data_IF_265778834099
#
_entry.id   IF_265778834099
#
_cell.length_a   1.000
_cell.length_b   1.000
_cell.length_c   1.000
_cell.angle_alpha   90.00
_cell.angle_beta   90.00
_cell.angle_gamma   90.00
#
_symmetry.space_group_name_H-M   'P 1'
#
loop_
_entity.id
_entity.type
_entity.pdbx_description
1 polymer ?
#
# COMPACT_ATOMS: atom_id res chain seq x y z
N UNK A 1 16.03 -6.76 -23.24
CA UNK A 1 15.19 -6.61 -22.15
C UNK A 1 15.09 -8.42 -21.25
N UNK A 2 15.77 -8.57 -20.49
CA UNK A 2 15.71 -9.76 -20.07
C UNK A 2 15.10 -9.79 -18.57
N UNK A 3 14.27 -9.68 -18.43
CA UNK A 3 13.36 -10.12 -16.96
C UNK A 3 14.04 -11.62 -16.40
N UNK A 4 15.02 -11.07 -15.31
CA UNK A 4 15.35 -12.30 -14.36
C UNK A 4 14.28 -12.18 -13.75
N UNK A 5 13.62 -13.55 -13.52
CA UNK A 5 12.70 -13.96 -12.17
C UNK A 5 13.38 -14.01 -10.99
N UNK A 6 13.27 -13.08 -10.03
CA UNK A 6 14.06 -13.85 -8.23
C UNK A 6 13.12 -14.87 -7.74
N UNK A 7 13.69 -16.06 -8.12
CA UNK A 7 13.00 -17.28 -7.15
C UNK A 7 13.70 -17.28 -5.77
N UNK A 8 12.74 -17.38 -5.07
CA UNK A 8 13.51 -17.02 -3.60
C UNK A 8 13.13 -18.35 -2.83
N UNK A 9 14.19 -19.53 -3.30
CA UNK A 9 14.21 -20.28 -1.91
C UNK A 9 13.79 -20.14 -0.49
N UNK A 10 13.32 -20.17 -0.07
CA UNK A 10 13.36 -20.55 1.36
C UNK A 10 12.73 -21.68 1.64
N UNK A 11 14.33 -22.44 2.75
CA UNK A 11 14.07 -24.19 3.61
C UNK A 11 13.61 -23.35 4.53
N UNK A 12 12.73 -23.08 4.97
CA UNK A 12 12.01 -23.24 6.15
C UNK A 12 11.96 -24.95 7.03
N UNK A 13 12.67 -25.80 7.96
CA UNK A 13 12.04 -26.24 8.98
C UNK A 13 10.57 -26.57 9.20
N UNK A 14 9.73 -27.40 8.71
CA UNK A 14 8.97 -28.40 9.19
C UNK A 14 8.18 -27.01 10.14
N UNK A 15 6.66 -26.21 9.67
CA UNK A 15 5.14 -26.33 9.69
C UNK A 15 3.86 -25.26 9.03
N UNK A 16 3.73 -25.82 7.94
CA UNK A 16 2.67 -25.18 7.42
C UNK A 16 2.72 -24.40 5.96
N UNK A 17 2.55 -25.54 5.09
CA UNK A 17 2.48 -24.65 3.38
C UNK A 17 1.74 -23.79 3.43
N UNK A 18 1.83 -22.53 3.13
CA UNK A 18 1.09 -21.75 2.35
C UNK A 18 1.82 -21.88 1.09
N UNK A 19 1.21 -22.31 -0.03
CA UNK A 19 1.82 -22.00 -1.44
C UNK A 19 0.70 -20.66 -2.30
N UNK A 20 1.77 -19.53 -2.21
CA UNK A 20 1.06 -18.55 -2.84
C UNK A 20 1.55 -18.96 -4.34
N UNK A 21 1.00 -18.58 -5.35
CA UNK A 21 1.09 -19.12 -6.93
C UNK A 21 0.55 -17.92 -7.31
N UNK A 22 1.61 -16.91 -7.72
CA UNK A 22 1.35 -16.23 -8.70
C UNK A 22 0.98 -16.36 -9.97
N UNK A 23 -0.37 -16.05 -10.80
CA UNK A 23 -0.52 -16.08 -12.10
C UNK A 23 0.48 -15.04 -13.18
N UNK A 24 0.64 -16.31 -14.26
CA UNK A 24 1.51 -16.35 -14.86
C UNK A 24 0.68 -15.80 -16.19
N UNK A 25 0.54 -14.43 -16.43
CA UNK A 25 0.02 -13.92 -17.98
C UNK A 25 0.78 -14.34 -18.80
N UNK A 26 0.69 -15.64 -20.28
CA UNK A 26 1.51 -16.09 -21.08
C UNK A 26 -0.05 -15.73 -21.94
N UNK A 27 0.30 -14.45 -22.82
CA UNK A 27 0.12 -14.72 -24.40
C UNK A 27 0.21 -15.77 -25.58
N UNK A 28 -0.66 -16.02 -25.96
CA UNK A 28 -0.60 -17.39 -27.20
C UNK A 28 -2.14 -16.77 -27.64
N UNK A 29 -2.01 -16.29 -28.82
CA UNK A 29 -3.04 -16.09 -29.96
C UNK A 29 -2.70 -17.29 -31.40
N UNK A 30 -3.57 -18.38 -30.97
CA UNK A 30 -4.05 -18.92 -33.08
C UNK A 30 -5.43 -19.42 -32.61
N UNK A 31 -6.04 -19.28 -33.71
CA UNK A 31 -6.46 -19.88 -34.67
C UNK A 31 -7.33 -21.50 -34.20
N UNK A 32 -8.77 -21.29 -33.72
CA UNK A 32 -9.68 -22.32 -35.01
C UNK A 32 -11.00 -22.26 -34.90
N UNK A 33 -11.54 -22.29 -36.08
CA UNK A 33 -13.35 -22.12 -36.41
C UNK A 33 -13.41 -23.79 -36.17
N UNK A 34 -14.90 -23.72 -35.66
CA UNK A 34 -15.50 -24.85 -35.82
C UNK A 34 -17.12 -24.62 -35.26
N UNK A 35 -18.07 -24.70 -35.83
CA UNK A 35 -19.18 -24.48 -36.27
C UNK A 35 -20.00 -25.66 -35.59
N UNK A 36 -21.13 -25.12 -34.43
CA UNK A 36 -22.24 -25.94 -34.42
C UNK A 36 -23.28 -25.43 -33.14
N UNK A 37 -24.37 -25.08 -34.25
CA UNK A 37 -25.79 -25.46 -34.13
C UNK A 37 -26.13 -25.02 -32.52
N UNK A 38 -27.14 -24.25 -32.45
CA UNK A 38 -28.55 -24.17 -31.73
C UNK A 38 -29.29 -24.84 -31.41
N UNK A 39 -29.99 -25.19 -30.43
CA UNK A 39 -31.48 -25.43 -30.38
C UNK A 39 -32.36 -24.57 -29.55
N UNK A 40 -33.22 -24.51 -30.54
CA UNK A 40 -34.57 -23.72 -30.55
C UNK A 40 -35.20 -24.03 -29.17
N UNK A 41 -35.93 -22.46 -28.80
CA UNK A 41 -37.22 -22.38 -27.87
C UNK A 41 -37.95 -23.13 -28.09
N UNK A 42 -38.48 -23.41 -26.80
CA UNK A 42 -39.92 -23.95 -27.21
C UNK A 42 -40.97 -23.15 -25.59
N UNK A 43 -41.86 -22.64 -26.21
CA UNK A 43 -42.77 -22.07 -25.48
C UNK A 43 -43.22 -22.80 -24.39
N UNK A 44 -43.83 -22.05 -23.22
CA UNK A 44 -45.10 -22.43 -22.57
C UNK A 44 -45.61 -21.11 -21.48
N UNK A 45 -46.33 -20.56 -22.14
CA UNK A 45 -47.14 -19.82 -21.51
C UNK A 45 -47.88 -20.33 -20.26
N UNK A 46 -47.65 -20.02 -18.96
CA UNK A 46 -48.96 -19.90 -17.64
C UNK A 46 -49.07 -18.44 -17.15
N UNK A 47 -50.52 -18.28 -17.45
CA UNK A 47 -51.21 -17.05 -17.14
C UNK A 47 -51.53 -17.55 -15.66
N UNK A 48 -51.05 -17.09 -14.70
CA UNK A 48 -51.76 -17.15 -13.09
C UNK A 48 -52.27 -15.92 -12.94
N UNK A 49 -53.84 -15.51 -12.64
CA UNK A 49 -54.19 -14.24 -12.04
C UNK A 49 -54.19 -14.43 -10.86
N UNK A 50 -53.52 -13.68 -9.95
CA UNK A 50 -53.67 -13.37 -8.50
C UNK A 50 -54.37 -12.30 -8.78
N UNK A 51 -55.73 -11.96 -7.35
CA UNK A 51 -56.24 -10.67 -6.90
C UNK A 51 -55.51 -9.40 -6.48
N UNK A 52 -56.04 -8.40 -6.98
CA UNK A 52 -56.19 -7.27 -5.93
C UNK A 52 -56.45 -7.49 -4.59
N UNK A 53 -55.48 -6.84 -4.02
CA UNK A 53 -55.56 -6.54 -2.66
C UNK A 53 -54.79 -5.48 -1.82
N UNK A 54 -55.51 -4.08 -2.08
CA UNK A 54 -55.14 -3.14 -1.16
C UNK A 54 -54.58 -2.51 -0.83
N UNK A 55 -54.21 -1.15 -1.17
CA UNK A 55 -53.64 0.08 -0.64
C UNK A 55 -53.23 -0.23 0.70
N UNK A 56 -52.12 -0.25 1.22
CA UNK A 56 -51.67 0.42 1.95
C UNK A 56 -50.73 1.85 1.23
N UNK A 57 -51.00 2.97 1.69
CA UNK A 57 -50.15 4.40 1.52
C UNK A 57 -48.85 4.20 2.70
N UNK A 58 -48.07 3.46 2.40
CA UNK A 58 -46.60 3.96 2.95
C UNK A 58 -46.31 5.46 2.14
N UNK A 59 -46.10 6.17 2.69
CA UNK A 59 -45.73 7.61 2.21
C UNK A 59 -44.40 6.98 1.74
N UNK A 60 -44.03 6.66 0.44
CA UNK A 60 -42.47 6.72 0.00
C UNK A 60 -41.79 7.85 0.34
N UNK A 61 -41.56 8.34 1.71
CA UNK A 61 -40.29 9.20 1.56
C UNK A 61 -39.41 9.39 -0.07
N UNK A 62 -39.26 10.08 -1.00
CA UNK A 62 -38.26 9.98 -1.79
C UNK A 62 -36.57 10.36 -0.94
N UNK A 63 -36.37 9.06 -0.82
CA UNK A 63 -34.80 8.93 -0.36
C UNK A 63 -34.10 9.97 -1.95
N UNK A 64 -33.27 11.18 -0.90
CA UNK A 64 -32.60 11.64 -2.52
C UNK A 64 -31.73 10.71 -2.63
N UNK A 65 -31.87 10.36 -4.22
CA UNK A 65 -30.33 10.05 -4.61
C UNK A 65 -29.62 10.82 -4.86
N UNK A 66 -28.43 10.82 -4.86
CA UNK A 66 -27.71 11.94 -5.34
C UNK A 66 -26.57 11.11 -6.11
N UNK A 67 -26.17 12.11 -7.23
CA UNK A 67 -25.50 11.18 -8.22
C UNK A 67 -23.99 12.30 -7.65
N UNK A 68 -22.79 10.98 -7.39
CA UNK A 68 -21.62 11.10 -7.14
C UNK A 68 -20.78 10.38 -7.95
N UNK A 69 -19.56 11.14 -8.18
CA UNK A 69 -18.83 10.95 -9.04
C UNK A 69 -17.97 8.93 -8.42
N UNK A 70 -18.13 8.33 -9.64
CA UNK A 70 -17.80 6.95 -8.82
C UNK A 70 -16.50 6.74 -8.92
N UNK A 71 -15.91 5.79 -8.17
CA UNK A 71 -14.26 5.34 -7.99
C UNK A 71 -14.13 4.01 -7.85
N UNK A 72 -13.60 3.77 -8.39
CA UNK A 72 -12.72 2.72 -8.80
C UNK A 72 -11.71 2.19 -7.78
N UNK A 73 -11.02 1.00 -7.59
CA UNK A 73 -9.84 0.97 -6.84
C UNK A 73 -9.02 1.24 -7.55
N UNK A 74 -8.83 1.07 -8.98
CA UNK A 74 -7.49 1.57 -9.98
C UNK A 74 -7.35 2.83 -10.62
N UNK A 75 -8.88 3.72 -9.99
CA UNK A 75 -9.01 4.59 -10.45
C UNK A 75 -8.58 5.91 -9.25
N UNK A 76 -8.01 5.74 -8.12
CA UNK A 76 -7.67 6.27 -6.78
C UNK A 76 -6.24 6.47 -7.52
N UNK A 77 -5.85 7.85 -6.95
CA UNK A 77 -4.47 8.69 -7.10
C UNK A 77 -3.87 9.19 -5.93
N UNK A 78 -4.82 9.36 -4.83
CA UNK A 78 -4.87 9.71 -3.37
C UNK A 78 -5.65 9.21 -2.70
N UNK A 79 -5.34 8.94 -1.38
CA UNK A 79 -6.53 8.76 -0.12
C UNK A 79 -5.26 9.00 1.16
N UNK A 80 -6.33 9.99 1.82
CA UNK A 80 -6.05 10.00 3.20
C UNK A 80 -7.06 9.91 4.39
N UNK A 81 -6.75 9.40 5.68
CA UNK A 81 -7.42 9.45 6.67
C UNK A 81 -7.47 10.07 7.83
N UNK A 82 -8.10 11.39 7.89
CA UNK A 82 -8.46 12.34 9.10
C UNK A 82 -9.18 11.84 10.46
N UNK A 83 -9.06 11.39 11.62
CA UNK A 83 -9.00 11.39 12.59
C UNK A 83 -9.28 12.20 13.74
N UNK A 84 -10.74 12.58 14.38
CA UNK A 84 -10.82 13.57 15.31
C UNK A 84 -9.83 15.19 14.71
N UNK A 85 -9.50 15.18 13.50
CA UNK A 85 -8.88 16.88 13.07
C UNK A 85 -7.70 16.33 12.70
N UNK A 86 -6.91 15.29 12.91
CA UNK A 86 -5.55 14.90 12.46
C UNK A 86 -5.28 13.72 11.18
N UNK A 87 -4.73 14.17 10.33
CA UNK A 87 -4.63 13.02 9.20
C UNK A 87 -3.27 12.12 9.65
N UNK A 88 -4.44 10.78 10.20
CA UNK A 88 -2.99 9.76 10.32
C UNK A 88 -2.65 8.96 9.33
N UNK A 89 -2.83 8.87 8.12
CA UNK A 89 -2.09 7.94 7.00
C UNK A 89 -2.70 8.72 5.57
N UNK A 90 -1.41 9.29 4.90
CA UNK A 90 -1.89 9.78 3.42
C UNK A 90 -0.80 8.62 2.72
N UNK A 91 -1.74 8.91 1.42
CA UNK A 91 -0.80 7.53 0.37
C UNK A 91 -1.64 8.46 -0.90
N UNK A 92 -0.12 8.54 -1.80
CA UNK A 92 -0.52 9.47 -2.58
C UNK A 92 0.25 8.22 -3.76
N UNK A 93 0.21 8.55 -5.34
CA UNK A 93 0.86 7.99 -6.43
C UNK A 93 1.70 9.16 -7.22
N UNK A 94 2.86 9.01 -6.55
CA UNK A 94 4.07 9.31 -6.85
C UNK A 94 4.95 9.01 -7.67
N UNK A 95 4.80 8.84 -9.18
CA UNK A 95 6.43 8.46 -9.70
C UNK A 95 7.14 8.96 -9.74
N UNK A 96 8.50 8.83 -9.54
CA UNK A 96 10.05 9.62 -9.83
C UNK A 96 11.24 8.38 -10.72
N UNK A 97 11.56 8.77 -11.41
CA UNK A 97 12.42 8.31 -12.40
C UNK A 97 13.29 7.35 -11.84
N UNK A 98 14.21 8.09 -10.58
CA UNK A 98 14.94 6.80 -9.61
C UNK A 98 14.30 5.95 -9.15
N UNK A 99 12.62 5.46 -8.92
CA UNK A 99 11.81 4.56 -8.51
C UNK A 99 11.60 3.40 -9.39
N UNK A 100 11.64 2.28 -8.55
CA UNK A 100 11.13 1.26 -9.95
C UNK A 100 10.03 1.19 -10.33
N UNK A 101 9.14 0.45 -11.46
CA UNK A 101 8.14 0.51 -11.81
C UNK A 101 6.69 0.38 -10.28
N UNK A 102 7.59 -0.54 -10.02
CA UNK A 102 6.25 -0.75 -9.00
C UNK A 102 6.20 0.27 -7.49
N UNK A 103 7.33 1.21 -7.21
CA UNK A 103 7.33 2.48 -6.10
C UNK A 103 6.70 3.38 -6.59
N UNK A 104 5.68 3.37 -7.70
CA UNK A 104 5.31 4.54 -7.45
C UNK A 104 3.95 4.95 -6.87
N UNK A 105 3.94 4.76 -5.57
CA UNK A 105 3.33 4.86 -4.44
C UNK A 105 3.97 5.46 -3.12
N UNK A 106 3.76 6.38 -2.58
CA UNK A 106 3.73 6.96 -1.26
C UNK A 106 3.21 6.99 -0.11
N UNK A 107 3.55 6.68 0.86
CA UNK A 107 2.92 6.96 2.30
C UNK A 107 3.74 8.36 2.31
N UNK A 108 3.08 10.07 2.33
CA UNK A 108 3.24 10.92 2.81
C UNK A 108 3.11 11.42 3.97
N UNK A 109 2.08 10.47 4.93
CA UNK A 109 2.30 10.68 6.59
C UNK A 109 1.73 9.11 7.04
N UNK A 110 2.44 8.60 7.77
CA UNK A 110 3.52 9.50 8.78
C UNK A 110 4.86 9.24 8.03
N UNK A 111 5.67 8.60 7.12
CA UNK A 111 6.77 7.92 6.23
C UNK A 111 7.60 8.81 6.11
N UNK A 112 7.15 9.88 4.86
CA UNK A 112 7.92 10.85 4.13
C UNK A 112 8.73 10.27 3.61
N UNK A 113 8.36 9.46 2.44
CA UNK A 113 9.54 8.96 1.32
C UNK A 113 10.63 7.84 1.99
N UNK A 114 10.66 7.39 2.77
CA UNK A 114 11.09 6.39 3.98
C UNK A 114 10.58 5.17 4.04
N UNK A 115 9.91 5.13 3.72
CA UNK A 115 8.66 3.45 3.50
C UNK A 115 8.32 3.17 1.91
N UNK A 116 8.59 1.87 1.10
CA UNK A 116 8.13 1.58 0.30
C UNK A 116 6.74 1.36 0.83
N UNK A 117 5.83 1.41 -0.53
CA UNK A 117 4.49 0.67 -0.15
C UNK A 117 4.50 -0.96 -0.31
N UNK A 118 3.61 -1.55 0.16
CA UNK A 118 3.44 -2.39 -0.33
C UNK A 118 1.71 -2.56 -1.12
N UNK A 119 1.84 -2.55 -2.21
CA UNK A 119 0.95 -2.33 -2.99
C UNK A 119 -0.04 -2.87 -2.96
N UNK A 120 -0.26 -4.67 -2.31
CA UNK A 120 -1.21 -5.67 -2.30
C UNK A 120 -2.06 -4.94 -1.22
N UNK A 121 -1.44 -4.81 0.05
CA UNK A 121 -2.25 -4.29 1.24
C UNK A 121 -2.82 -3.10 0.86
N UNK A 122 -2.15 -2.24 0.18
CA UNK A 122 -3.24 -0.87 -0.06
C UNK A 122 -4.20 -0.66 -1.25
N UNK A 123 -4.10 -2.02 -2.30
CA UNK A 123 -5.23 -2.58 -3.13
C UNK A 123 -6.28 -2.80 -2.15
N UNK A 124 -6.21 -4.08 -0.80
CA UNK A 124 -7.06 -4.30 -0.36
C UNK A 124 -7.90 -3.01 0.72
N UNK A 125 -6.98 -2.50 1.17
CA UNK A 125 -7.65 -0.73 1.53
C UNK A 125 -8.01 -0.31 0.91
N UNK A 126 -8.20 -0.17 -0.51
CA UNK A 126 -8.80 0.66 -1.77
C UNK A 126 -10.26 -0.18 -2.13
N UNK A 127 -10.02 -1.09 -1.94
CA UNK A 127 -11.23 -2.14 -2.29
C UNK A 127 -12.69 -2.21 -1.37
N UNK A 128 -11.56 -1.78 0.36
CA UNK A 128 -12.99 -1.77 1.04
C UNK A 128 -13.67 -0.03 0.94
N UNK A 129 -12.58 0.70 0.49
CA UNK A 129 -13.25 2.02 -0.05
C UNK A 129 -13.82 2.31 -0.76
N UNK A 130 -13.43 1.61 -2.18
CA UNK A 130 -14.54 1.45 -3.19
C UNK A 130 -15.75 0.49 -3.11
N UNK A 131 -15.92 -0.14 -1.91
CA UNK A 131 -17.27 -1.31 -1.83
C UNK A 131 -18.35 -0.69 -0.90
N UNK A 132 -17.60 1.31 -0.32
CA UNK A 132 -18.61 1.74 0.53
C UNK A 132 -19.94 2.22 -0.35
N UNK A 133 -21.21 1.46 -0.08
CA UNK A 133 -22.46 1.59 -0.68
C UNK A 133 -23.17 3.23 -0.21
N UNK A 134 -22.62 4.04 -1.14
CA UNK A 134 -23.15 5.68 -1.68
C UNK A 134 -24.20 5.50 -2.66
N UNK A 135 -24.73 4.64 -2.74
CA UNK A 135 -26.04 4.67 -3.69
C UNK A 135 -27.50 4.67 -2.93
N UNK A 136 -27.68 4.76 -1.85
CA UNK A 136 -28.82 4.25 -1.25
C UNK A 136 -29.21 4.70 0.15
N UNK A 137 -29.62 6.44 -0.25
CA UNK A 137 -29.13 7.08 1.27
C UNK A 137 -30.28 6.94 2.68
N UNK A 138 -30.47 6.77 3.92
CA UNK A 138 -31.29 6.50 4.74
C UNK A 138 -32.33 7.70 4.90
N UNK A 139 -33.17 8.08 5.29
CA UNK A 139 -34.15 8.75 6.52
C UNK A 139 -33.29 8.94 7.50
N UNK A 140 -32.61 10.46 8.06
CA UNK A 140 -31.86 10.45 9.08
C UNK A 140 -32.48 11.88 9.40
N UNK A 141 -33.68 12.65 8.60
CA UNK A 141 -34.41 13.83 9.36
C UNK A 141 -34.50 14.29 10.65
N UNK A 142 -34.87 12.91 11.47
CA UNK A 142 -34.76 13.47 13.43
C UNK A 142 -34.09 12.50 14.01
N UNK A 143 -32.18 12.50 13.07
CA UNK A 143 -31.26 11.38 14.16
C UNK A 143 -30.51 12.51 14.09
N UNK A 144 -29.61 12.37 15.51
CA UNK A 144 -28.33 12.93 15.22
C UNK A 144 -27.61 12.21 14.61
N UNK A 145 -27.17 12.26 13.91
CA UNK A 145 -25.79 11.86 12.49
C UNK A 145 -24.63 11.88 13.38
N UNK A 146 -24.54 12.98 14.24
CA UNK A 146 -22.91 13.67 14.10
C UNK A 146 -21.88 14.46 13.14
N UNK A 147 -22.77 14.50 11.98
CA UNK A 147 -22.03 15.28 10.80
C UNK A 147 -21.88 16.48 10.50
N UNK A 148 -22.67 17.13 11.30
CA UNK A 148 -22.67 18.63 11.10
C UNK A 148 -21.06 19.35 11.57
N UNK A 149 -20.35 18.48 12.82
CA UNK A 149 -19.23 18.95 13.25
C UNK A 149 -18.38 17.90 13.33
N UNK A 150 -18.59 16.88 12.14
CA UNK A 150 -17.43 15.96 12.34
C UNK A 150 -16.01 16.25 12.26
N UNK A 151 -15.22 15.71 12.56
CA UNK A 151 -13.47 15.71 12.13
C UNK A 151 -12.86 14.70 11.72
N UNK A 152 -13.94 13.37 11.43
CA UNK A 152 -12.91 12.18 11.17
C UNK A 152 -14.09 11.88 9.28
N UNK A 153 -13.01 11.95 8.39
CA UNK A 153 -13.62 12.07 7.47
C UNK A 153 -11.78 11.07 6.33
N UNK A 154 -12.52 10.53 5.08
CA UNK A 154 -12.07 10.14 3.97
C UNK A 154 -11.70 11.12 2.86
N UNK A 155 -10.61 11.16 2.37
CA UNK A 155 -10.58 12.13 1.15
C UNK A 155 -9.59 10.87 0.11
N UNK A 156 -10.21 11.11 -0.73
CA UNK A 156 -10.05 10.42 -2.24
C UNK A 156 -9.71 11.45 -3.47
N UNK A 157 -9.13 11.36 -3.71
CA UNK A 157 -8.23 11.75 -5.22
C UNK A 157 -8.78 10.72 -6.24
N UNK A 158 -9.22 10.61 -7.30
CA UNK A 158 -9.29 10.14 -8.16
C UNK A 158 -9.60 10.28 -9.87
N UNK A 159 -9.86 9.42 -10.77
CA UNK A 159 -10.17 9.61 -12.21
C UNK A 159 -11.34 9.04 -12.22
N UNK A 160 -12.23 9.73 -12.21
CA UNK A 160 -13.90 9.79 -12.54
C UNK A 160 -13.95 9.57 -14.26
N UNK A 161 -14.32 8.05 -14.08
CA UNK A 161 -14.54 7.52 -16.28
C UNK A 161 -15.96 7.80 -16.46
N UNK A 162 -16.68 9.41 -17.16
CA UNK A 162 -17.41 9.35 -17.49
C UNK A 162 -17.89 8.64 -18.25
N UNK A 163 -19.10 7.21 -18.54
CA UNK A 163 -19.75 6.49 -19.35
C UNK A 163 -20.32 7.19 -20.02
N UNK A 164 -20.20 8.14 -20.41
CA UNK A 164 -21.29 8.72 -21.56
C UNK A 164 -21.83 7.87 -22.18
N UNK A 165 -22.96 6.78 -22.65
CA UNK A 165 -23.41 6.52 -23.82
C UNK A 165 -23.68 6.81 -25.02
N UNK A 166 -23.57 8.63 -25.52
CA UNK A 166 -23.54 9.01 -26.16
C UNK A 166 -22.17 9.67 -26.80
N UNK A 167 -21.19 9.77 -26.17
CA UNK A 167 -20.01 10.01 -26.53
C UNK A 167 -19.17 8.57 -26.48
N UNK A 168 -18.47 8.92 -27.91
CA UNK A 168 -17.34 7.65 -28.82
C UNK A 168 -16.54 7.89 -27.78
N UNK A 169 -16.16 8.62 -26.88
CA UNK A 169 -15.16 8.42 -26.24
C UNK A 169 -15.14 8.92 -24.55
N UNK A 170 -14.29 8.03 -23.78
CA UNK A 170 -14.49 8.60 -22.64
C UNK A 170 -14.00 9.30 -21.84
N UNK A 171 -14.41 10.24 -21.26
CA UNK A 171 -13.40 11.49 -20.60
C UNK A 171 -13.28 11.21 -19.26
N UNK A 172 -11.81 11.22 -19.20
CA UNK A 172 -11.50 10.90 -17.67
C UNK A 172 -11.42 12.58 -17.41
N UNK A 173 -11.68 12.30 -15.55
CA UNK A 173 -12.06 13.69 -15.08
C UNK A 173 -11.14 13.42 -13.80
N UNK A 174 -10.26 14.42 -13.12
CA UNK A 174 -9.96 14.46 -11.85
C UNK A 174 -11.13 14.79 -11.24
N UNK A 175 -11.43 14.35 -10.05
CA UNK A 175 -12.56 14.16 -8.92
C UNK A 175 -11.94 13.89 -7.50
N UNK A 176 -12.33 14.59 -7.04
CA UNK A 176 -12.11 14.49 -5.03
C UNK A 176 -13.50 13.89 -4.58
N UNK A 177 -13.46 13.04 -3.65
CA UNK A 177 -14.60 12.90 -2.89
C UNK A 177 -14.08 13.05 -0.96
N UNK A 178 -15.01 13.88 -0.25
CA UNK A 178 -14.42 13.82 0.76
C UNK A 178 -15.62 12.97 1.98
N UNK A 179 -15.75 12.23 2.26
CA UNK A 179 -16.63 11.24 2.78
C UNK A 179 -16.60 11.25 4.21
N UNK A 180 -17.50 12.10 4.86
CA UNK A 180 -17.39 12.40 6.20
C UNK A 180 -18.06 11.36 7.09
N UNK A 181 -17.61 10.93 8.36
CA UNK A 181 -18.26 10.03 9.30
C UNK A 181 -18.12 10.14 10.41
N UNK A 182 -19.79 10.13 10.80
CA UNK A 182 -20.20 10.71 11.84
C UNK A 182 -20.92 9.61 12.85
N UNK A 183 -21.70 9.68 13.61
CA UNK A 183 -22.37 9.20 15.19
C UNK A 183 -22.47 7.12 14.29
N UNK A 184 -22.83 6.54 15.27
CA UNK A 184 -22.85 5.13 14.98
C UNK A 184 -24.62 4.94 14.99
N UNK A 185 -25.24 4.48 14.33
CA UNK A 185 -26.70 3.68 14.52
C UNK A 185 -26.44 2.51 15.55
N UNK A 186 -28.19 2.09 16.35
CA UNK A 186 -28.33 1.40 16.69
C UNK A 186 -27.62 0.02 16.89
N UNK A 187 -27.40 -0.66 14.97
CA UNK A 187 -26.29 -2.00 14.78
C UNK A 187 -24.82 -1.27 14.95
N UNK A 188 -24.57 -0.20 15.20
CA UNK A 188 -22.99 0.01 14.87
C UNK A 188 -22.89 0.77 13.67
N UNK A 189 -23.58 0.83 12.97
CA UNK A 189 -23.04 1.21 11.37
C UNK A 189 -23.19 2.60 11.19
N UNK A 190 -22.07 3.40 10.59
CA UNK A 190 -22.01 4.80 10.29
C UNK A 190 -22.46 5.85 9.69
N UNK A 191 -23.10 6.63 10.44
CA UNK A 191 -23.96 7.31 8.80
C UNK A 191 -22.76 8.34 8.64
N UNK A 192 -22.94 8.19 6.67
CA UNK A 192 -21.81 9.19 6.29
C UNK A 192 -22.43 10.12 5.56
N UNK A 193 -21.76 10.91 4.99
CA UNK A 193 -22.22 12.23 3.59
C UNK A 193 -21.15 11.92 2.72
N UNK A 194 -21.25 12.46 1.60
CA UNK A 194 -20.08 13.02 0.44
C UNK A 194 -20.14 14.36 0.71
N UNK A 195 -19.15 15.45 1.09
CA UNK A 195 -18.83 16.82 1.27
C UNK A 195 -19.56 17.59 0.20
N UNK A 196 -20.23 18.29 -0.08
CA UNK A 196 -21.10 18.79 -0.94
C UNK A 196 -22.46 18.24 -1.32
N UNK A 197 -22.43 16.98 -0.86
CA UNK A 197 -23.93 16.06 -1.17
C UNK A 197 -24.10 16.06 0.15
N UNK A 198 -24.61 16.83 0.84
CA UNK A 198 -24.96 17.00 2.31
C UNK A 198 -26.10 16.17 2.71
N UNK A 199 -26.60 16.38 2.05
CA UNK A 199 -28.53 15.83 1.15
C UNK A 199 -28.72 14.60 1.52
N UNK A 200 -27.83 13.51 0.89
CA UNK A 200 -28.24 12.30 0.89
C UNK A 200 -26.85 11.50 1.93
N UNK A 201 -27.85 11.20 3.52
CA UNK A 201 -26.92 10.26 4.46
C UNK A 201 -26.81 8.99 3.81
N UNK A 202 -25.55 8.13 4.03
CA UNK A 202 -25.84 6.65 4.36
C UNK A 202 -25.45 6.42 5.71
N UNK A 203 -25.91 4.84 5.30
CA UNK A 203 -25.24 3.84 6.38
C UNK A 203 -23.86 3.07 6.08
N UNK A 204 -22.52 3.31 6.87
CA UNK A 204 -22.20 2.78 5.99
C UNK A 204 -20.91 1.42 7.62
N UNK A 205 -21.21 0.36 7.04
CA UNK A 205 -20.83 -0.94 7.71
C UNK A 205 -19.53 -0.83 8.53
N UNK A 206 -19.75 -0.95 10.00
CA UNK A 206 -18.99 -0.89 11.00
C UNK A 206 -17.60 -1.29 10.75
N UNK A 207 -17.83 -2.74 9.97
CA UNK A 207 -16.83 -3.25 9.69
C UNK A 207 -15.83 -2.44 9.06
N UNK A 208 -16.27 -1.98 8.00
CA UNK A 208 -15.75 -1.32 6.78
C UNK A 208 -14.85 0.24 6.88
N UNK A 209 -15.58 0.69 7.90
CA UNK A 209 -15.45 1.71 8.71
C UNK A 209 -14.08 1.15 9.32
N UNK A 210 -14.11 0.95 10.25
CA UNK A 210 -13.63 0.23 11.75
C UNK A 210 -11.99 0.13 10.89
N UNK A 211 -12.28 -0.85 9.60
CA UNK A 211 -11.06 -1.25 9.28
C UNK A 211 -9.92 -0.34 8.51
N UNK A 212 -10.55 0.82 8.26
CA UNK A 212 -9.86 2.21 7.55
C UNK A 212 -9.55 2.97 9.18
N UNK A 213 -10.36 3.15 10.02
CA UNK A 213 -10.17 4.21 11.34
C UNK A 213 -9.40 3.25 12.32
N UNK A 214 -8.64 2.31 12.20
CA UNK A 214 -7.88 1.55 12.86
C UNK A 214 -6.94 1.44 12.02
N UNK A 215 -6.33 1.53 10.91
CA UNK A 215 -5.59 1.08 10.00
C UNK A 215 -4.15 1.73 10.61
N UNK A 216 -3.43 0.75 10.97
CA UNK A 216 -1.98 1.34 11.09
C UNK A 216 -1.38 1.55 10.04
N UNK A 217 -0.44 2.35 9.41
CA UNK A 217 0.26 2.90 8.14
C UNK A 217 0.99 1.59 8.14
N UNK A 218 1.75 1.50 9.53
CA UNK A 218 3.08 0.35 8.63
C UNK A 218 3.03 -1.01 8.23
N UNK A 219 1.62 -0.94 8.59
CA UNK A 219 0.96 -2.78 7.84
C UNK A 219 1.05 -2.17 6.12
N UNK A 220 1.03 -1.12 5.41
CA UNK A 220 0.99 -0.73 4.27
C UNK A 220 2.19 -0.58 3.69
N UNK A 221 3.35 -0.35 4.34
CA UNK A 221 4.96 -0.41 3.98
C UNK A 221 5.45 -1.66 3.47
N UNK A 222 6.16 -2.47 3.09
CA UNK A 222 6.97 -3.36 2.55
C UNK A 222 7.96 -3.44 3.98
N UNK A 223 8.31 -4.68 4.58
CA UNK A 223 9.17 -4.79 5.55
C UNK A 223 10.74 -4.71 5.47
N UNK A 224 11.00 -3.94 4.31
CA UNK A 224 12.39 -3.87 3.79
C UNK A 224 12.97 -2.95 4.06
N UNK A 225 14.16 -1.95 4.76
CA UNK A 225 14.47 -0.95 5.34
C UNK A 225 14.79 0.15 3.93
N UNK A 226 15.56 -0.73 2.74
CA UNK A 226 15.49 0.12 1.88
C UNK A 226 15.92 -0.81 0.52
N UNK A 227 15.00 -0.35 -0.43
CA UNK A 227 15.13 -1.07 -1.97
C UNK A 227 15.86 -0.47 -2.60
N UNK A 228 16.87 -1.01 -2.65
CA UNK A 228 18.20 -0.11 -3.84
C UNK A 228 18.45 -1.22 -5.13
N UNK A 229 18.08 -0.44 -6.47
CA UNK A 229 18.11 -1.50 -7.35
C UNK A 229 19.61 -1.06 -7.88
N UNK A 230 20.32 -2.48 -7.87
CA UNK A 230 21.75 -3.09 -8.20
C UNK A 230 22.33 -2.13 -9.14
N UNK A 231 21.85 -2.17 -10.36
CA UNK A 231 21.80 -1.47 -11.64
C UNK A 231 22.19 0.11 -11.35
N UNK A 232 21.78 0.81 -10.65
CA UNK A 232 22.26 1.99 -9.52
C UNK A 232 23.39 2.35 -9.43
N UNK A 233 23.59 1.05 -8.51
CA UNK A 233 24.68 1.49 -7.36
C UNK A 233 26.18 1.42 -7.93
N UNK A 234 27.05 2.21 -7.36
CA UNK A 234 28.14 2.62 -7.65
C UNK A 234 29.10 2.12 -6.15
N UNK A 235 29.11 2.16 -4.95
CA UNK A 235 29.66 1.54 -3.71
C UNK A 235 28.41 1.48 -2.68
N UNK A 236 28.92 0.67 -1.90
CA UNK A 236 28.11 0.31 -0.54
C UNK A 236 29.48 0.60 0.54
N UNK A 237 29.12 1.41 1.30
CA UNK A 237 30.06 1.90 2.66
C UNK A 237 29.18 1.00 4.11
N UNK A 238 30.19 0.36 4.71
CA UNK A 238 29.65 -0.05 5.97
C UNK A 238 30.38 -0.06 6.81
N UNK A 239 30.24 0.73 7.94
CA UNK A 239 31.03 1.45 9.11
C UNK A 239 30.31 0.37 10.02
N UNK A 240 31.65 -0.27 10.87
CA UNK A 240 31.40 -0.80 12.01
C UNK A 240 32.28 -0.20 13.51
N UNK A 241 31.79 0.29 14.08
CA UNK A 241 32.81 1.63 15.01
C UNK A 241 33.39 1.92 14.30
N UNK A 242 35.06 1.81 14.43
CA UNK A 242 35.82 2.59 13.63
C UNK A 242 36.47 2.25 12.25
N UNK A 243 35.92 1.44 11.65
CA UNK A 243 36.56 0.51 10.13
C UNK A 243 34.87 0.30 9.85
N UNK A 244 35.79 0.82 7.81
CA UNK A 244 34.97 1.04 6.99
C UNK A 244 35.02 -0.09 5.96
N UNK A 245 33.95 -0.82 5.16
CA UNK A 245 33.91 -1.77 4.98
C UNK A 245 33.53 -0.96 3.50
N UNK A 246 34.08 -1.68 2.22
CA UNK A 246 33.41 -1.03 1.10
C UNK A 246 33.34 -2.00 -0.27
N UNK A 247 32.18 -1.91 -0.98
CA UNK A 247 31.83 -2.83 -1.42
C UNK A 247 31.88 -1.88 -2.96
N UNK A 248 32.37 -2.28 -4.19
CA UNK A 248 32.29 -1.12 -5.13
C UNK A 248 32.21 -1.65 -6.55
N UNK A 249 31.43 -1.50 -7.32
CA UNK A 249 31.27 -1.74 -8.75
C UNK A 249 32.00 -1.10 -9.75
N UNK A 250 33.10 -1.14 -10.84
CA UNK A 250 34.48 -0.83 -11.32
C UNK A 250 33.97 -1.37 -12.75
N UNK A 251 33.42 -0.84 -13.39
CA UNK A 251 33.05 -0.88 -14.29
C UNK A 251 32.56 -2.64 -14.74
N UNK A 252 33.45 -3.45 -15.08
CA UNK A 252 32.42 -4.82 -14.97
C UNK A 252 33.44 -5.60 -13.58
N UNK A 253 33.99 -4.84 -13.11
CA UNK A 253 34.60 -5.55 -11.86
C UNK A 253 33.52 -5.49 -10.74
N UNK A 254 33.78 -6.56 -9.64
CA UNK A 254 33.05 -6.40 -8.14
C UNK A 254 34.25 -6.21 -7.41
N UNK A 255 34.04 -5.67 -6.90
CA UNK A 255 35.15 -5.68 -5.52
C UNK A 255 35.11 -5.51 -3.71
N UNK A 256 35.77 -6.60 -3.27
CA UNK A 256 35.55 -6.05 -1.61
C UNK A 256 36.86 -4.74 -1.15
N UNK A 257 36.99 -3.58 -0.95
CA UNK A 257 37.98 -2.92 -0.85
C UNK A 257 39.14 -3.07 -2.23
N UNK A 258 39.88 -3.37 -2.19
CA UNK A 258 40.80 -3.53 -3.18
C UNK A 258 40.78 -4.86 -3.91
N UNK A 259 40.12 -6.20 -3.67
CA UNK A 259 40.11 -7.23 -4.02
C UNK A 259 38.92 -7.57 -4.78
N UNK A 260 39.01 -7.92 -5.95
CA UNK A 260 38.61 -8.07 -7.11
C UNK A 260 37.91 -9.79 -6.59
N UNK A 261 36.47 -9.73 -6.58
CA UNK A 261 35.27 -11.09 -6.12
C UNK A 261 34.30 -11.04 -6.98
N UNK A 262 34.14 -12.35 -7.29
CA UNK A 262 33.49 -13.06 -8.26
C UNK A 262 31.67 -12.42 -7.90
N UNK A 263 31.28 -12.08 -9.02
CA UNK A 263 30.05 -11.78 -8.65
C UNK A 263 28.85 -12.48 -8.04
N UNK A 264 28.83 -13.51 -7.69
CA UNK A 264 27.96 -14.71 -7.31
C UNK A 264 28.07 -13.95 -5.32
N UNK A 265 29.77 -13.49 -4.87
CA UNK A 265 30.18 -12.94 -3.38
C UNK A 265 29.31 -11.97 -3.35
N UNK A 266 29.50 -10.94 -4.48
CA UNK A 266 28.85 -9.74 -4.14
C UNK A 266 27.59 -9.42 -4.27
N UNK A 267 26.83 -10.28 -5.30
CA UNK A 267 25.61 -10.17 -4.55
C UNK A 267 24.72 -11.14 -3.83
N UNK A 268 25.94 -12.11 -3.17
CA UNK A 268 25.01 -12.62 -2.04
C UNK A 268 25.15 -11.47 -0.73
N UNK A 269 26.48 -10.84 -0.50
CA UNK A 269 26.18 -9.60 0.56
C UNK A 269 25.58 -8.30 0.24
N UNK A 270 25.52 -8.50 -1.09
CA UNK A 270 24.81 -7.10 -1.34
C UNK A 270 23.23 -7.67 -1.02
N UNK A 271 22.58 -8.57 -0.96
CA UNK A 271 21.14 -8.75 -0.79
C UNK A 271 21.29 -9.18 0.96
N UNK A 272 22.41 -9.48 1.19
CA UNK A 272 22.18 -9.81 2.98
C UNK A 272 22.13 -8.23 3.54
N UNK A 273 22.25 -7.24 2.57
CA UNK A 273 22.22 -5.68 3.27
C UNK A 273 21.20 -5.14 3.01
N UNK A 274 19.91 -5.86 2.25
CA UNK A 274 18.41 -5.41 1.98
C UNK A 274 17.98 -6.20 2.48
N UNK A 275 18.67 -7.65 3.26
CA UNK A 275 17.27 -8.75 4.31
C UNK A 275 17.00 -8.40 5.61
N UNK A 276 17.45 -7.30 5.92
CA UNK A 276 17.26 -7.18 7.72
C UNK A 276 15.67 -6.51 7.76
N UNK A 277 14.95 -7.12 8.47
CA UNK A 277 13.10 -6.90 7.73
C UNK A 277 12.79 -6.19 9.46
N UNK A 278 11.99 -4.85 8.59
CA UNK A 278 11.42 -4.22 10.19
C UNK A 278 10.10 -4.71 10.70
N UNK A 279 10.33 -4.74 12.00
CA UNK A 279 9.53 -5.48 13.02
C UNK A 279 8.10 -4.61 13.21
N UNK A 280 8.90 -3.43 14.11
CA UNK A 280 8.14 -2.16 14.47
C UNK A 280 8.49 -1.30 14.38
N UNK A 281 7.17 -0.02 14.71
CA UNK A 281 7.68 1.38 14.86
C UNK A 281 8.48 1.28 15.96
N UNK A 282 9.76 2.87 16.33
CA UNK A 282 10.04 3.00 17.87
C UNK A 282 9.29 3.70 18.51
N UNK A 283 8.41 3.23 19.54
CA UNK A 283 8.10 4.17 20.59
C UNK A 283 8.44 5.29 21.49
N UNK A 284 9.27 5.52 21.60
CA UNK A 284 10.30 6.68 22.31
C UNK A 284 11.84 6.27 21.92
N UNK A 285 12.19 7.48 20.83
CA UNK A 285 13.61 7.83 20.76
C UNK A 285 14.43 8.02 22.02
N UNK A 286 15.59 7.33 22.10
CA UNK A 286 16.82 7.82 23.02
C UNK A 286 17.16 8.82 22.68
N UNK A 287 17.81 10.04 23.54
CA UNK A 287 19.02 10.87 23.02
C UNK A 287 20.06 10.43 22.05
N UNK A 288 20.61 11.39 21.08
CA UNK A 288 22.06 11.15 20.78
C UNK A 288 22.95 10.76 21.28
N UNK A 289 23.01 11.10 22.63
CA UNK A 289 23.94 10.90 23.76
C UNK A 289 24.22 9.23 24.12
N UNK A 290 22.85 8.63 24.15
CA UNK A 290 23.03 7.43 24.87
C UNK A 290 22.78 6.10 23.35
N UNK A 291 22.99 6.49 22.14
CA UNK A 291 22.88 5.87 21.41
C UNK A 291 24.17 5.17 21.50
N UNK A 292 24.40 3.74 20.89
CA UNK A 292 25.30 3.42 20.41
C UNK A 292 24.95 2.74 18.98
N UNK A 293 26.10 3.17 18.28
CA UNK A 293 25.38 2.73 16.61
C UNK A 293 26.29 1.36 16.37
N UNK A 294 26.26 0.82 16.15
CA UNK A 294 26.08 -1.17 15.53
C UNK A 294 26.66 -1.17 14.37
N UNK A 295 26.14 -0.29 13.49
CA UNK A 295 26.43 -0.54 12.09
C UNK A 295 25.62 1.01 11.42
N UNK A 296 26.60 1.20 10.13
CA UNK A 296 25.87 1.96 9.64
C UNK A 296 26.50 1.42 7.85
N UNK A 297 25.06 1.57 7.50
CA UNK A 297 25.38 1.40 5.58
C UNK A 297 25.04 2.31 4.79
N UNK A 298 25.96 2.61 3.71
CA UNK A 298 25.60 3.59 2.91
C UNK A 298 25.48 3.47 1.39
N UNK A 299 24.62 3.54 0.59
CA UNK A 299 23.93 2.88 -0.45
C UNK A 299 24.56 4.37 -1.42
N UNK A 300 25.84 4.02 -2.02
CA UNK A 300 25.99 5.09 -3.40
C UNK A 300 25.50 5.33 -5.05
N UNK A 301 24.66 5.76 -5.14
CA UNK A 301 24.16 5.41 -6.11
C UNK A 301 24.15 6.57 -7.78
N UNK A 302 24.33 6.07 -8.89
CA UNK A 302 24.31 6.99 -10.03
C UNK A 302 23.22 7.52 -10.71
N UNK A 303 22.44 8.16 -9.56
CA UNK A 303 21.48 8.74 -9.99
C UNK A 303 21.53 10.32 -9.46
N UNK A 304 20.22 10.81 -10.02
CA UNK A 304 21.20 12.58 -9.85
C UNK A 304 19.96 12.59 -8.66
N UNK A 305 18.42 11.84 -8.25
CA UNK A 305 17.98 12.16 -7.54
C UNK A 305 18.59 10.94 -6.10
N UNK A 306 18.48 11.12 -4.81
CA UNK A 306 18.56 10.42 -4.14
C UNK A 306 20.07 9.80 -4.52
N UNK A 307 21.07 10.19 -4.38
CA UNK A 307 22.22 9.58 -4.73
C UNK A 307 22.84 8.61 -3.48
N UNK A 308 22.65 9.08 -2.69
CA UNK A 308 22.68 8.31 -1.08
C UNK A 308 21.64 7.83 -0.61
N UNK A 309 21.52 6.40 -0.24
CA UNK A 309 20.47 6.05 1.07
C UNK A 309 21.63 5.77 1.81
N UNK A 310 20.96 6.10 3.26
CA UNK A 310 22.02 5.48 4.65
C UNK A 310 21.03 5.12 5.58
N UNK A 311 21.33 3.39 5.75
CA UNK A 311 20.61 3.35 7.38
C UNK A 311 21.77 2.99 8.39
N UNK A 312 21.17 3.78 9.52
CA UNK A 312 21.95 3.62 10.54
C UNK A 312 21.35 2.50 11.90
N UNK A 313 21.72 1.24 12.01
CA UNK A 313 21.32 1.01 13.30
C UNK A 313 22.24 1.32 14.28
N UNK A 314 20.96 1.12 16.02
CA UNK A 314 21.85 1.63 16.66
C UNK A 314 21.37 0.32 18.31
N UNK A 315 21.94 0.36 19.16
CA UNK A 315 21.47 -0.24 20.24
C UNK A 315 20.23 -0.13 20.62
N UNK A 316 18.98 -0.46 20.82
CA UNK A 316 17.81 -0.13 21.24
C UNK A 316 17.58 -0.77 22.45
N UNK A 317 17.25 -2.37 22.54
CA UNK A 317 17.56 -3.03 23.63
C UNK A 317 17.99 -4.36 24.01
N UNK A 318 18.10 -5.44 24.35
CA UNK A 318 17.92 -6.86 24.54
C UNK A 318 17.62 -7.25 22.84
N UNK A 319 16.78 -6.85 22.49
CA UNK A 319 16.32 -8.02 21.48
C UNK A 319 15.87 -7.08 19.85
N UNK A 320 16.39 -5.82 20.28
CA UNK A 320 15.92 -4.76 18.93
C UNK A 320 17.28 -3.64 18.95
N UNK A 321 17.52 -3.51 17.56
CA UNK A 321 17.96 -2.34 17.07
C UNK A 321 17.39 -1.24 16.58
N UNK A 322 17.16 0.07 17.01
CA UNK A 322 16.32 1.07 16.14
C UNK A 322 17.24 1.28 15.07
N UNK A 323 16.25 1.57 14.40
CA UNK A 323 16.47 2.16 12.74
C UNK A 323 16.28 3.12 11.89
N UNK A 324 17.64 4.51 11.83
CA UNK A 324 17.20 5.26 11.03
C UNK A 324 17.61 5.04 9.59
N UNK A 325 16.85 6.05 8.83
CA UNK A 325 17.07 5.67 7.36
C UNK A 325 17.39 7.16 7.08
N UNK A 326 18.03 7.43 6.49
CA UNK A 326 18.61 8.79 5.97
C UNK A 326 18.00 10.39 7.14
N UNK A 327 18.78 9.86 8.09
CA UNK A 327 18.13 10.76 9.03
C UNK A 327 17.27 10.57 9.68
N UNK A 328 16.49 9.87 9.63
CA UNK A 328 14.96 9.66 10.75
C UNK A 328 15.05 8.44 10.89
N UNK A 329 14.85 8.68 12.35
CA UNK A 329 14.87 7.25 13.11
C UNK A 329 12.96 6.84 13.50
N UNK A 330 12.99 5.59 13.27
CA UNK A 330 11.54 5.11 12.60
C UNK A 330 11.07 3.92 13.09
N UNK A 331 12.09 2.58 12.90
CA UNK A 331 11.60 1.54 12.82
C UNK A 331 12.12 0.83 13.91
N UNK A 332 12.10 -0.44 14.41
CA UNK A 332 13.12 -1.45 15.32
C UNK A 332 12.82 -2.40 13.90
N UNK A 333 14.18 -3.18 14.37
CA UNK A 333 14.87 -4.20 13.35
C UNK A 333 15.20 -5.38 14.73
N UNK A 334 15.23 -6.61 14.37
CA UNK A 334 16.06 -8.00 14.93
C UNK A 334 17.36 -7.84 15.43
N UNK A 335 17.95 -7.02 16.49
CA UNK A 335 19.51 -7.34 16.87
C UNK A 335 20.13 -7.96 16.76
N UNK A 336 19.52 -9.06 16.75
CA UNK A 336 20.26 -10.87 16.11
C UNK A 336 20.26 -11.14 14.24
N UNK A 337 19.47 -10.08 13.94
CA UNK A 337 20.13 -10.22 12.33
C UNK A 337 20.81 -9.11 11.66
N UNK A 338 20.99 -8.07 12.90
CA UNK A 338 21.62 -7.04 12.22
C UNK A 338 23.37 -7.28 12.97
N UNK A 339 23.35 -8.26 14.13
CA UNK A 339 24.63 -9.30 14.31
C UNK A 339 25.12 -10.24 13.34
N UNK A 340 24.21 -10.75 12.75
CA UNK A 340 24.30 -11.86 11.70
C UNK A 340 25.42 -11.05 10.30
N UNK A 341 24.36 -10.10 10.10
CA UNK A 341 25.31 -8.98 9.14
C UNK A 341 26.09 -8.29 9.58
N UNK A 342 26.34 -8.18 10.42
CA UNK A 342 27.64 -7.53 11.10
C UNK A 342 29.19 -8.63 10.66
N UNK A 343 28.66 -9.83 11.30
CA UNK A 343 29.64 -10.98 11.45
C UNK A 343 29.74 -11.29 9.87
N UNK A 344 28.69 -11.36 9.03
CA UNK A 344 29.47 -11.24 7.37
C UNK A 344 29.71 -10.92 6.57
N UNK A 345 29.85 -9.15 7.09
CA UNK A 345 30.24 -7.96 6.68
C UNK A 345 32.33 -8.65 6.84
N UNK A 346 32.33 -8.79 8.26
CA UNK A 346 33.86 -8.96 8.86
C UNK A 346 33.95 -10.16 8.10
N UNK A 347 33.67 -10.91 8.05
CA UNK A 347 33.97 -12.14 7.02
C UNK A 347 34.61 -12.05 5.58
N UNK A 348 33.47 -11.69 4.96
CA UNK A 348 33.54 -11.24 3.84
C UNK A 348 34.98 -10.08 3.05
N UNK A 349 35.60 -9.62 4.03
CA UNK A 349 36.60 -8.80 4.06
C UNK A 349 38.03 -9.08 4.29
#
# INVERSE_FOLDING_TARGET
ILLLGMTAMFTAGAAGTAVISCPVWADEAEKNSETAEEPKAEDAAVEEEIADQTDDKTENTDLKTVEHPRMSVYSIRRFSIVKGGEEVCQIKQEPADYKMDFDYWEITNPYDEIATVNTENMYEMFGVLAAFDLSNGVDAANTDTGLDNTKTYFTVDFVNTVNDDTAKETQDADATATILIGNTDENGDYYACVKGYEEAVYLLSKESVNSLLELKPFNLILKIPALVNIDTLDSVDMSIGKKTYTMKLDGSDYKFGKKTVKKEKFTELYQALQSIMLDSEVEETKDAADKEEVLTVTFHRNTEEAPEVTLKYFAYDDTYDSLEINGTERFLVKAEDVDALVKQIKKAF
#
